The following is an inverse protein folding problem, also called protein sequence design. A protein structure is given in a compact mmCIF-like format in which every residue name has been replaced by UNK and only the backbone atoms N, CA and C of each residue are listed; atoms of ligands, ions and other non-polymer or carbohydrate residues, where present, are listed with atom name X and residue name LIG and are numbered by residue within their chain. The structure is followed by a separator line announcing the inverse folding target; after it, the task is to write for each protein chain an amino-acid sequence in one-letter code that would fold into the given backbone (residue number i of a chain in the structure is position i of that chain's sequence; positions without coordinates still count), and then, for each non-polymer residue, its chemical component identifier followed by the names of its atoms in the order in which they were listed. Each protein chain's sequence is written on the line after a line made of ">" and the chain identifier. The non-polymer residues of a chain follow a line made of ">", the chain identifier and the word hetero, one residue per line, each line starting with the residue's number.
data_IF_170727112546
#
_entry.id   IF_170727112546
#
_cell.length_a   1.000
_cell.length_b   1.000
_cell.length_c   1.000
_cell.angle_alpha   90.00
_cell.angle_beta   90.00
_cell.angle_gamma   90.00
#
_symmetry.space_group_name_H-M   'P 1'
#
loop_
_entity.id
_entity.type
_entity.pdbx_description
1 polymer ?
#
# COMPACT_ATOMS: atom_id res chain seq x y z
N UNK A 1 0.91 12.08 3.02
CA UNK A 1 2.11 12.21 3.94
C UNK A 1 3.15 11.13 2.96
N UNK A 2 4.41 12.05 2.48
CA UNK A 2 5.30 11.69 1.39
C UNK A 2 5.61 9.79 1.68
N UNK A 3 5.19 9.14 1.79
CA UNK A 3 6.35 7.48 1.80
C UNK A 3 7.17 7.36 0.68
N UNK A 4 8.32 7.69 1.15
CA UNK A 4 9.37 7.47 0.45
C UNK A 4 9.71 6.09 1.55
N UNK A 5 10.32 5.18 0.88
CA UNK A 5 10.26 3.74 1.30
C UNK A 5 11.15 3.59 2.64
N UNK A 6 10.71 4.08 3.11
CA UNK A 6 11.32 4.34 4.76
C UNK A 6 10.30 5.27 5.86
N UNK A 7 9.38 4.66 7.05
CA UNK A 7 9.20 5.76 7.91
C UNK A 7 10.17 5.95 9.31
N UNK A 8 9.99 7.10 9.46
CA UNK A 8 11.80 7.18 10.35
C UNK A 8 12.93 5.95 10.16
N UNK A 9 13.61 5.49 10.69
CA UNK A 9 14.54 4.48 10.22
C UNK A 9 13.97 3.16 9.88
N UNK A 10 13.17 2.72 9.50
CA UNK A 10 12.37 1.15 9.45
C UNK A 10 12.45 1.22 7.72
N UNK A 11 13.13 0.73 7.13
CA UNK A 11 12.73 0.38 5.74
C UNK A 11 11.55 -0.60 5.13
N UNK A 12 11.15 -0.33 4.16
CA UNK A 12 9.91 -1.97 3.36
C UNK A 12 11.04 -2.42 3.52
N UNK A 13 11.20 -3.84 3.43
CA UNK A 13 9.83 -4.56 3.66
C UNK A 13 9.59 -4.93 4.93
N UNK A 14 10.02 -4.07 6.20
CA UNK A 14 9.82 -4.66 7.28
C UNK A 14 8.04 -4.53 7.57
N UNK A 15 8.05 -5.30 8.41
CA UNK A 15 6.49 -5.50 8.56
C UNK A 15 5.93 -3.89 9.56
N UNK A 16 6.38 -3.78 10.03
CA UNK A 16 6.48 -2.59 10.99
C UNK A 16 6.30 -0.83 10.34
N UNK A 17 6.62 -0.86 9.40
CA UNK A 17 6.30 0.40 8.45
C UNK A 17 4.85 0.33 8.04
N UNK A 18 4.17 -0.80 7.19
CA UNK A 18 2.74 -0.84 7.11
C UNK A 18 2.14 -0.46 8.43
N UNK A 19 2.15 -1.48 9.59
CA UNK A 19 1.37 -0.82 10.81
C UNK A 19 1.41 0.71 11.18
N UNK A 20 2.57 1.05 11.00
CA UNK A 20 3.19 2.62 11.27
C UNK A 20 2.11 3.65 10.38
N UNK A 21 2.07 2.90 9.29
CA UNK A 21 1.44 3.86 8.09
C UNK A 21 -0.22 3.98 8.39
N UNK A 22 -0.84 2.92 8.93
CA UNK A 22 -1.85 2.66 9.03
C UNK A 22 -2.12 3.60 10.59
N UNK A 23 -1.42 3.00 11.70
CA UNK A 23 -1.56 3.88 12.43
C UNK A 23 -1.64 5.32 12.57
N UNK A 24 -0.58 5.84 11.60
CA UNK A 24 -0.74 7.50 11.21
C UNK A 24 -1.33 8.18 10.35
N UNK A 25 -2.30 6.97 9.62
CA UNK A 25 -3.52 7.23 8.78
C UNK A 25 -4.97 6.90 9.72
N UNK A 26 -5.02 6.59 10.74
CA UNK A 26 -5.91 5.82 11.64
C UNK A 26 -6.72 4.90 11.10
N UNK A 27 -6.15 4.56 10.31
CA UNK A 27 -7.14 3.47 9.18
C UNK A 27 -6.68 1.36 9.61
N UNK A 28 -7.69 0.76 9.55
CA UNK A 28 -7.50 -0.50 9.34
C UNK A 28 -6.97 -1.14 8.49
N UNK A 29 -5.91 -2.27 8.23
CA UNK A 29 -5.26 -2.70 6.84
C UNK A 29 -5.96 -3.41 6.32
N UNK A 30 -7.13 -3.55 6.77
CA UNK A 30 -8.27 -4.33 5.84
C UNK A 30 -8.95 -3.30 4.92
N UNK A 31 -8.71 -1.79 5.37
CA UNK A 31 -9.47 -0.76 4.78
C UNK A 31 -8.40 -0.01 4.21
N UNK A 32 -7.02 -0.21 3.66
CA UNK A 32 -6.45 0.43 3.37
C UNK A 32 -5.86 -0.90 1.84
N UNK A 33 -5.45 0.04 0.62
CA UNK A 33 -4.49 -0.52 -0.42
C UNK A 33 -3.65 -0.11 -0.52
N UNK A 34 -2.52 -0.79 -1.13
CA UNK A 34 -0.70 -0.73 -0.21
C UNK A 34 -0.43 -0.75 -2.13
N UNK A 35 0.12 0.00 -3.01
CA UNK A 35 0.95 -0.01 -4.37
C UNK A 35 2.17 -0.02 -4.34
N UNK A 36 2.87 -0.64 -5.09
CA UNK A 36 4.24 -0.51 -5.04
C UNK A 36 4.75 -1.48 -6.36
N UNK A 37 6.00 -1.45 -6.73
CA UNK A 37 6.52 -2.04 -8.14
C UNK A 37 7.26 -2.96 -7.64
N UNK A 38 7.64 -3.08 -6.95
CA UNK A 38 8.39 -4.34 -5.96
C UNK A 38 7.65 -5.12 -5.11
N UNK A 39 7.21 -6.39 -5.83
CA UNK A 39 6.52 -7.09 -5.02
C UNK A 39 6.82 -7.96 -3.29
N UNK A 40 8.01 -7.63 -3.34
CA UNK A 40 8.75 -8.02 -1.67
C UNK A 40 8.21 -7.07 -0.73
N UNK A 41 7.95 -5.82 -1.44
CA UNK A 41 7.26 -4.88 -0.40
C UNK A 41 5.73 -5.28 -0.34
N UNK A 42 5.34 -5.64 -1.45
CA UNK A 42 3.47 -6.11 -1.54
C UNK A 42 3.44 -7.20 -0.49
N UNK A 43 4.12 -8.63 -0.83
CA UNK A 43 4.18 -9.13 0.40
C UNK A 43 3.53 -9.14 1.98
N UNK A 44 4.17 -8.84 2.95
CA UNK A 44 4.31 -8.21 4.32
C UNK A 44 2.58 -7.57 4.06
N UNK A 45 2.33 -6.24 3.50
CA UNK A 45 1.25 -5.52 3.39
C UNK A 45 -0.40 -6.39 3.23
N UNK A 46 0.23 -7.44 2.12
CA UNK A 46 -1.23 -8.73 1.89
C UNK A 46 -1.20 -9.35 3.04
N UNK A 47 0.39 -9.79 3.82
CA UNK A 47 -0.26 -10.57 5.15
C UNK A 47 -0.83 -10.05 6.48
N UNK A 48 -0.69 -8.89 6.37
CA UNK A 48 -1.43 -7.65 7.10
C UNK A 48 -2.97 -7.45 7.16
N UNK A 49 -3.71 -7.99 6.05
CA UNK A 49 -4.90 -7.95 5.50
C UNK A 49 -5.34 -6.64 4.24
N UNK A 50 -4.28 -5.68 3.92
CA UNK A 50 -4.18 -4.50 2.90
C UNK A 50 -4.58 -5.17 1.97
N UNK A 51 -5.64 -4.82 0.81
CA UNK A 51 -5.62 -4.58 -0.59
C UNK A 51 -4.03 -4.50 -1.34
N UNK A 52 -3.74 -5.29 -2.24
CA UNK A 52 -1.76 -4.85 -2.85
C UNK A 52 -2.36 -4.54 -4.16
N UNK A 53 -1.66 -3.94 -4.90
CA UNK A 53 -1.51 -3.69 -6.34
C UNK A 53 -0.48 -3.60 -6.54
N UNK A 54 -0.14 -4.27 -7.57
CA UNK A 54 1.86 -4.02 -8.44
C UNK A 54 1.67 -3.48 -9.23
N UNK A 55 2.14 -2.31 -9.56
CA UNK A 55 2.24 -1.40 -10.32
C UNK A 55 3.35 -1.58 -11.38
N UNK A 56 3.03 -2.00 -12.38
CA UNK A 56 3.74 -2.67 -13.70
C UNK A 56 3.86 -1.34 -14.72
N UNK A 57 2.49 -0.79 -14.67
CA UNK A 57 1.92 0.04 -15.80
C UNK A 57 1.02 1.14 -15.12
N UNK A 58 0.98 2.28 -14.93
CA UNK A 58 0.48 3.07 -14.07
C UNK A 58 -1.07 3.02 -14.67
N UNK A 59 -1.77 3.07 -16.01
CA UNK A 59 -3.00 2.76 -16.57
C UNK A 59 -3.55 1.83 -16.24
N UNK A 60 -3.11 0.49 -15.59
CA UNK A 60 -3.75 -0.55 -15.58
C UNK A 60 -3.78 -0.31 -13.70
N UNK A 61 -2.71 -0.10 -13.04
CA UNK A 61 -2.35 0.33 -11.42
C UNK A 61 -4.03 0.83 -10.80
N UNK A 62 -4.14 2.12 -11.93
CA UNK A 62 -5.11 3.39 -11.58
C UNK A 62 -6.66 2.50 -11.78
N UNK A 63 -6.66 1.83 -12.65
CA UNK A 63 -7.66 0.45 -13.39
C UNK A 63 -8.16 -0.22 -12.09
N UNK A 64 -7.14 -1.09 -11.47
CA UNK A 64 -7.02 -1.86 -10.48
C UNK A 64 -7.80 -1.16 -8.98
N UNK A 65 -6.94 -0.25 -8.70
CA UNK A 65 -7.19 0.80 -7.54
C UNK A 65 -8.16 1.43 -7.56
N UNK A 66 -9.20 2.01 -8.89
CA UNK A 66 -10.62 2.84 -9.27
C UNK A 66 -11.56 1.10 -8.43
N UNK A 67 -11.16 0.33 -9.05
CA UNK A 67 -11.71 -0.72 -8.68
C UNK A 67 -11.86 -1.62 -7.16
N UNK A 68 -10.79 -1.13 -6.37
CA UNK A 68 -10.58 -1.53 -5.02
C UNK A 68 -11.13 -0.95 -4.05
N UNK A 69 -11.15 0.66 -4.44
CA UNK A 69 -11.72 1.84 -3.77
C UNK A 69 -13.35 2.17 -4.01
N UNK A 70 -14.03 1.57 -5.14
CA UNK A 70 -15.52 1.89 -5.54
C UNK A 70 -16.00 3.37 -6.15
N UNK A 71 -14.86 4.92 -6.50
CA UNK A 71 -15.48 5.46 -6.85
C UNK A 71 -14.53 6.07 -7.90
N UNK A 72 -14.49 6.72 -8.92
CA UNK A 72 -14.37 7.03 -9.74
C UNK A 72 -12.73 7.99 -9.62
N UNK A 73 -11.64 7.77 -10.34
CA UNK A 73 -10.10 8.49 -10.28
C UNK A 73 -9.82 9.21 -11.00
N UNK A 74 -10.81 9.09 -12.22
CA UNK A 74 -10.88 10.13 -13.68
C UNK A 74 -11.97 10.98 -13.92
#
# INVERSE_FOLDING_TARGET
>A
MTFTGYIGDIPQPDPRIYRMACDALGVVPENAVYLDDLGINLKPARELGMTTIKVADPDTALAELEAAVGFPLR
#
